data_IF_612297225619
#
_entry.id   IF_612297225619
#
_cell.length_a   1.000
_cell.length_b   1.000
_cell.length_c   1.000
_cell.angle_alpha   90.00
_cell.angle_beta   90.00
_cell.angle_gamma   90.00
#
_symmetry.space_group_name_H-M   'P 1'
#
loop_
_entity.id
_entity.type
_entity.pdbx_description
1 polymer ?
#
# COMPACT_ATOMS: atom_id res chain seq x y z
N UNK A 1 4.58 -4.78 -5.87
CA UNK A 1 4.54 -4.35 -4.19
C UNK A 1 5.22 -2.91 -4.21
N UNK A 2 6.55 -3.04 -4.08
CA UNK A 2 7.22 -1.77 -4.01
C UNK A 2 6.93 -0.30 -4.03
N UNK A 3 6.35 -0.70 -5.11
CA UNK A 3 5.23 0.52 -6.18
C UNK A 3 4.57 1.17 -5.26
N UNK A 4 3.16 0.09 -5.24
CA UNK A 4 2.58 0.17 -4.76
C UNK A 4 2.52 0.55 -2.43
N UNK A 5 4.05 0.41 -2.46
CA UNK A 5 3.79 0.92 -0.88
C UNK A 5 4.51 2.33 -1.28
N UNK A 6 5.79 2.34 -2.01
CA UNK A 6 5.89 4.01 -2.15
C UNK A 6 4.71 5.16 -2.71
N UNK A 7 3.68 4.61 -3.50
CA UNK A 7 2.64 5.45 -4.14
C UNK A 7 2.11 5.80 -2.93
N UNK A 8 1.79 4.91 -2.16
CA UNK A 8 0.88 4.54 -0.21
C UNK A 8 1.52 5.67 0.47
N UNK A 9 2.75 5.08 0.61
CA UNK A 9 3.42 6.21 1.93
C UNK A 9 3.78 7.68 0.96
N UNK A 10 3.48 8.09 0.08
CA UNK A 10 3.71 9.45 -0.67
C UNK A 10 2.63 9.81 -0.77
N UNK A 11 1.68 9.33 -0.36
CA UNK A 11 0.28 10.41 -0.70
C UNK A 11 0.22 11.45 0.53
N UNK A 12 -0.23 12.30 0.30
CA UNK A 12 -0.90 13.59 0.80
C UNK A 12 -2.40 13.09 1.83
N UNK A 13 -2.57 11.72 1.81
CA UNK A 13 -3.39 11.78 3.17
C UNK A 13 -3.19 12.22 4.43
N UNK A 14 -4.65 12.83 4.75
CA UNK A 14 -4.48 12.57 6.63
C UNK A 14 -3.75 11.55 7.01
N UNK A 15 -2.55 11.67 7.90
CA UNK A 15 -2.34 10.58 8.45
C UNK A 15 -3.30 10.40 9.18
N UNK A 16 -3.85 9.03 9.30
CA UNK A 16 -4.47 8.74 10.60
C UNK A 16 -4.03 9.09 12.03
N UNK A 17 -4.19 10.17 12.57
CA UNK A 17 -4.05 10.85 13.86
C UNK A 17 -4.08 9.49 15.31
N UNK A 18 -2.90 9.06 14.95
CA UNK A 18 -2.43 8.05 15.63
C UNK A 18 -1.87 8.38 17.28
N UNK A 19 -1.90 7.50 18.51
CA UNK A 19 -0.82 7.97 19.56
C UNK A 19 0.30 8.33 18.89
N UNK A 20 0.99 7.67 17.96
CA UNK A 20 2.46 7.53 17.53
C UNK A 20 2.92 9.43 17.00
N UNK A 21 3.83 9.98 17.56
CA UNK A 21 4.01 11.00 17.00
C UNK A 21 4.83 10.97 15.66
N UNK A 22 5.59 10.06 14.99
CA UNK A 22 5.45 9.79 13.98
C UNK A 22 4.95 10.05 12.51
N UNK A 23 3.24 9.96 12.88
CA UNK A 23 2.26 10.34 11.88
C UNK A 23 2.00 12.11 12.35
N UNK A 24 2.29 12.85 13.16
CA UNK A 24 2.11 14.11 13.45
C UNK A 24 2.61 15.16 12.31
N UNK A 25 3.63 14.90 11.88
CA UNK A 25 4.59 15.49 10.48
C UNK A 25 5.29 14.37 9.29
N UNK A 26 4.50 14.18 8.53
CA UNK A 26 4.51 13.11 7.49
C UNK A 26 5.82 13.61 6.48
N UNK A 27 6.56 13.08 6.17
CA UNK A 27 7.79 13.69 5.12
C UNK A 27 8.23 12.91 3.99
N UNK A 28 7.26 11.92 3.31
CA UNK A 28 7.80 11.05 2.66
C UNK A 28 7.81 10.92 1.75
N UNK A 29 7.02 11.96 0.98
CA UNK A 29 7.66 12.29 -0.07
C UNK A 29 9.04 13.13 -0.70
N UNK A 30 9.12 14.11 0.34
CA UNK A 30 9.98 15.18 0.43
C UNK A 30 11.43 13.92 0.60
N UNK A 31 11.38 12.81 1.13
CA UNK A 31 12.20 11.75 1.27
C UNK A 31 12.54 11.28 0.41
N UNK A 32 11.49 10.60 -0.91
CA UNK A 32 11.89 10.11 -1.78
C UNK A 32 12.23 10.88 -2.82
N UNK A 33 11.74 11.94 -2.48
CA UNK A 33 12.63 12.86 -3.31
C UNK A 33 13.54 13.48 -3.28
N UNK A 34 14.14 14.02 -2.28
CA UNK A 34 15.48 13.36 -1.91
C UNK A 34 16.16 12.47 -2.35
N UNK A 35 16.14 11.63 -2.18
CA UNK A 35 16.70 9.97 -2.71
C UNK A 35 16.46 9.92 -3.93
N UNK A 36 15.46 10.43 -4.89
CA UNK A 36 15.66 10.68 -6.04
C UNK A 36 17.00 11.61 -6.75
N UNK A 37 17.12 12.80 -6.23
CA UNK A 37 18.12 14.24 -6.30
C UNK A 37 19.09 13.10 -6.06
N UNK A 38 19.38 12.63 -5.32
CA UNK A 38 20.62 11.63 -4.54
C UNK A 38 21.11 10.99 -5.92
N UNK A 39 20.15 9.66 -6.66
CA UNK A 39 20.37 9.30 -7.78
C UNK A 39 20.60 10.07 -9.37
N UNK A 40 20.45 11.23 -8.88
CA UNK A 40 20.51 12.21 -10.26
C UNK A 40 19.47 11.98 -11.44
N UNK A 41 17.94 11.72 -10.49
CA UNK A 41 16.76 11.47 -11.47
C UNK A 41 16.49 13.38 -11.14
N UNK A 42 16.07 13.38 -11.96
CA UNK A 42 15.12 15.03 -12.23
C UNK A 42 13.73 15.42 -12.13
N UNK A 43 13.15 16.48 -11.73
CA UNK A 43 12.05 16.90 -11.73
C UNK A 43 11.63 17.89 -11.21
N UNK A 44 10.54 18.69 -11.60
CA UNK A 44 10.17 19.96 -11.19
C UNK A 44 9.75 20.10 -10.29
N UNK A 45 9.30 19.22 -9.35
CA UNK A 45 8.69 18.83 -8.21
C UNK A 45 8.80 17.66 -7.28
N UNK A 46 8.60 17.27 -6.09
CA UNK A 46 8.72 16.18 -5.72
C UNK A 46 7.82 14.38 -5.95
N UNK A 47 6.65 15.18 -6.57
CA UNK A 47 5.77 14.41 -7.43
C UNK A 47 6.61 13.60 -8.71
N UNK A 48 7.27 14.61 -9.28
CA UNK A 48 7.80 13.99 -10.39
C UNK A 48 9.22 13.46 -10.40
N UNK A 49 10.01 13.82 -9.12
CA UNK A 49 11.05 13.13 -8.35
C UNK A 49 10.82 11.75 -7.96
N UNK A 50 9.11 11.85 -7.48
CA UNK A 50 9.13 10.24 -7.22
C UNK A 50 8.89 9.51 -8.10
N UNK A 51 8.19 9.82 -9.11
CA UNK A 51 7.26 9.04 -10.31
C UNK A 51 9.05 9.02 -11.31
N UNK A 52 10.13 9.47 -10.97
CA UNK A 52 11.53 9.47 -11.81
C UNK A 52 11.88 8.11 -10.87
N UNK A 53 11.79 8.20 -9.43
CA UNK A 53 12.70 6.91 -8.47
C UNK A 53 11.51 6.00 -8.94
N UNK A 54 10.45 5.99 -9.17
CA UNK A 54 9.31 4.71 -9.01
C UNK A 54 9.89 4.33 -10.60
N UNK A 55 10.13 4.75 -11.16
CA UNK A 55 10.29 5.02 -13.13
C UNK A 55 12.03 3.48 -12.80
N UNK A 56 12.80 4.46 -12.04
CA UNK A 56 14.09 3.72 -12.08
C UNK A 56 14.51 2.57 -11.41
N UNK A 57 13.29 2.21 -10.31
CA UNK A 57 13.28 0.88 -9.42
C UNK A 57 12.29 -0.04 -10.26
N UNK A 58 11.94 0.41 -11.54
CA UNK A 58 10.89 -0.40 -12.25
C UNK A 58 11.72 -1.05 -13.33
N UNK A 59 12.55 -0.14 -14.58
CA UNK A 59 14.06 -0.39 -15.23
C UNK A 59 14.57 -1.12 -14.11
N UNK A 60 15.24 -1.04 -12.77
CA UNK A 60 15.95 -2.29 -12.30
C UNK A 60 15.35 -3.16 -12.45
N UNK A 61 14.21 -3.36 -12.21
CA UNK A 61 13.39 -4.79 -11.56
C UNK A 61 13.52 -5.63 -13.04
N UNK A 62 13.34 -5.14 -14.08
CA UNK A 62 13.32 -5.14 -15.80
C UNK A 62 14.60 -5.94 -15.71
N UNK A 63 15.73 -5.33 -15.78
CA UNK A 63 16.80 -5.63 -16.06
C UNK A 63 17.23 -6.82 -15.41
N UNK A 64 17.09 -7.21 -13.97
CA UNK A 64 17.32 -7.96 -13.11
C UNK A 64 16.28 -9.31 -13.03
N UNK A 65 15.36 -9.17 -14.24
CA UNK A 65 14.20 -10.23 -14.40
C UNK A 65 13.22 -10.62 -13.53
N UNK A 66 12.74 -9.43 -12.31
CA UNK A 66 11.85 -9.38 -11.71
C UNK A 66 10.77 -8.80 -12.64
N UNK A 67 9.52 -10.12 -12.05
CA UNK A 67 8.64 -9.91 -13.08
C UNK A 67 7.23 -8.55 -12.33
N UNK A 68 6.12 -8.03 -13.67
CA UNK A 68 5.87 -7.00 -12.94
C UNK A 68 4.75 -7.08 -11.65
N UNK A 69 4.11 -8.18 -12.24
CA UNK A 69 2.95 -8.47 -11.70
C UNK A 69 2.86 -9.82 -10.69
N UNK A 70 2.67 -10.10 -9.36
CA UNK A 70 2.12 -11.42 -8.91
C UNK A 70 1.49 -12.33 -10.12
N UNK A 71 0.80 -11.81 -10.82
CA UNK A 71 0.07 -12.65 -11.59
C UNK A 71 1.10 -13.76 -12.90
N UNK A 72 2.13 -13.16 -13.28
CA UNK A 72 3.40 -13.16 -14.03
C UNK A 72 3.76 -14.33 -13.76
N UNK A 73 4.10 -14.97 -12.54
CA UNK A 73 4.58 -15.46 -11.81
C UNK A 73 3.72 -16.77 -11.99
N UNK A 74 2.67 -16.91 -12.29
CA UNK A 74 1.96 -18.07 -12.88
C UNK A 74 1.12 -18.32 -11.66
N UNK A 75 0.82 -17.33 -10.47
CA UNK A 75 -0.30 -17.64 -9.32
C UNK A 75 -1.67 -17.49 -9.81
N UNK A 76 -2.72 -18.59 -9.58
CA UNK A 76 -3.64 -18.95 -10.21
C UNK A 76 -4.55 -17.54 -9.24
N UNK A 77 -5.67 -16.77 -10.20
CA UNK A 77 -6.48 -16.30 -9.65
C UNK A 77 -7.55 -16.56 -8.52
N UNK A 78 -7.94 -17.81 -8.64
CA UNK A 78 -9.08 -18.17 -7.89
C UNK A 78 -8.04 -18.36 -6.53
N UNK A 79 -6.79 -19.04 -6.52
CA UNK A 79 -6.02 -19.00 -5.28
C UNK A 79 -5.34 -17.99 -4.21
N UNK A 80 -5.41 -16.58 -5.22
CA UNK A 80 -4.78 -15.66 -4.79
C UNK A 80 -6.10 -14.57 -4.22
N UNK A 81 -7.01 -15.12 -4.93
CA UNK A 81 -8.23 -14.12 -4.37
C UNK A 81 -8.93 -15.10 -2.94
N UNK A 82 -8.99 -16.31 -3.10
CA UNK A 82 -8.96 -16.89 -1.98
C UNK A 82 -7.94 -16.73 -0.47
N UNK A 83 -6.85 -16.42 -0.87
CA UNK A 83 -5.91 -16.00 0.34
C UNK A 83 -5.84 -14.59 0.85
N UNK A 84 -6.63 -13.92 -0.16
CA UNK A 84 -6.23 -12.52 -0.20
C UNK A 84 -6.59 -12.08 1.26
N UNK A 85 -7.64 -11.83 1.89
CA UNK A 85 -7.98 -11.63 3.59
C UNK A 85 -7.07 -12.11 4.54
N UNK A 86 -6.89 -13.10 4.18
CA UNK A 86 -5.68 -13.97 5.87
C UNK A 86 -4.27 -13.04 5.24
N UNK A 87 -4.18 -13.15 4.31
CA UNK A 87 -2.86 -12.39 3.61
C UNK A 87 -2.47 -10.80 3.99
N UNK A 88 -3.90 -9.77 3.76
CA UNK A 88 -4.39 -8.73 4.50
C UNK A 88 -4.09 -8.53 5.80
N UNK A 89 -4.79 -9.73 6.58
CA UNK A 89 -4.97 -9.49 8.02
C UNK A 89 -3.31 -9.76 8.74
N UNK A 90 -2.90 -10.62 8.32
CA UNK A 90 -2.00 -10.89 8.34
C UNK A 90 -0.38 -9.91 8.22
N UNK A 91 -0.72 -9.32 7.33
CA UNK A 91 0.07 -7.85 6.48
C UNK A 91 -0.04 -6.54 8.36
N UNK A 92 -1.14 -6.57 8.29
CA UNK A 92 -1.85 -5.64 9.29
C UNK A 92 -1.19 -6.05 10.37
N UNK A 93 -2.09 -6.93 11.18
CA UNK A 93 -1.27 -7.48 12.18
C UNK A 93 0.60 -7.32 12.46
N UNK A 94 1.25 -7.63 11.33
CA UNK A 94 2.50 -7.31 11.25
C UNK A 94 3.48 -6.43 12.11
N UNK A 95 4.11 -6.26 13.30
CA UNK A 95 4.61 -5.63 13.97
C UNK A 95 5.32 -4.39 13.52
N UNK A 96 6.01 -4.67 12.32
CA UNK A 96 6.59 -3.65 11.76
C UNK A 96 5.64 -2.63 10.69
N UNK A 97 4.15 -2.94 9.90
CA UNK A 97 3.12 -2.50 9.92
C UNK A 97 2.61 -1.16 11.27
N UNK A 98 2.90 -1.16 11.90
CA UNK A 98 2.78 -0.05 12.98
C UNK A 98 4.19 0.86 12.95
N UNK A 99 5.43 0.27 12.28
CA UNK A 99 6.39 1.57 12.39
C UNK A 99 6.36 2.44 10.36
N UNK A 100 5.46 1.51 9.62
CA UNK A 100 5.14 2.40 8.95
C UNK A 100 5.09 3.95 8.36
N UNK A 101 5.62 4.76 7.76
CA UNK A 101 5.67 6.46 7.84
C UNK A 101 4.02 6.74 7.23
N UNK A 102 3.04 6.09 6.68
CA UNK A 102 1.78 6.16 6.74
C UNK A 102 1.04 4.75 7.15
N UNK A 103 0.05 5.08 8.51
CA UNK A 103 -0.64 3.25 9.05
C UNK A 103 -1.90 3.22 7.85
N UNK A 104 -1.14 1.98 7.21
CA UNK A 104 -2.70 1.69 6.55
C UNK A 104 -3.71 1.40 6.98
N UNK A 105 -5.13 1.39 6.22
CA UNK A 105 -6.33 0.49 6.87
C UNK A 105 -6.06 -1.10 5.94
N UNK A 106 -6.59 -1.86 6.44
CA UNK A 106 -6.73 -3.57 6.03
C UNK A 106 -7.26 -3.51 4.25
N UNK A 107 -8.32 -2.70 4.35
CA UNK A 107 -8.59 -2.24 2.81
C UNK A 107 -7.78 -1.63 2.18
N UNK A 108 -6.47 -0.69 2.47
CA UNK A 108 -5.78 0.03 1.27
C UNK A 108 -4.68 -0.80 1.37
N UNK A 109 -4.52 -2.02 2.55
CA UNK A 109 -3.26 -3.26 2.32
C UNK A 109 -4.06 -4.01 1.15
N UNK A 110 -5.21 -4.79 1.13
CA UNK A 110 -5.91 -5.49 0.22
C UNK A 110 -5.80 -4.43 -1.23
N UNK A 111 -6.33 -3.32 -1.15
CA UNK A 111 -5.98 -2.72 -2.78
C UNK A 111 -4.56 -2.63 -2.77
N UNK A 112 -3.37 -2.68 -2.31
CA UNK A 112 -1.89 -3.02 -2.94
C UNK A 112 -2.02 -4.39 -3.28
N UNK A 113 -2.00 -5.19 -2.76
CA UNK A 113 -2.37 -6.48 -3.10
C UNK A 113 -2.91 -6.86 -4.54
N UNK A 114 -4.25 -6.84 -4.57
CA UNK A 114 -4.71 -6.62 -5.58
C UNK A 114 -4.21 -5.77 -6.86
N UNK A 115 -3.46 -4.43 -6.79
CA UNK A 115 -2.64 -3.89 -7.42
C UNK A 115 -1.32 -4.65 -8.22
N UNK A 116 -0.80 -5.05 -7.14
CA UNK A 116 0.39 -5.66 -7.17
C UNK A 116 0.24 -7.48 -8.04
N UNK A 117 -1.32 -7.32 -7.89
CA UNK A 117 -1.68 -8.59 -8.51
C UNK A 117 -1.73 -8.46 -10.44
N UNK A 118 -2.72 -7.57 -10.59
CA UNK A 118 -3.48 -7.22 -11.71
C UNK A 118 -2.16 -6.16 -12.60
N UNK A 119 -1.42 -5.55 -11.98
CA UNK A 119 -0.34 -4.35 -12.16
C UNK A 119 -1.16 -3.28 -12.91
N UNK A 120 -2.06 -2.93 -11.44
CA UNK A 120 -2.88 -1.65 -11.87
C UNK A 120 -1.54 -0.63 -10.44
N UNK A 121 -1.94 1.00 -10.15
CA UNK A 121 -1.21 1.28 -9.70
C UNK A 121 -1.96 1.77 -8.45
N UNK A 122 -1.73 1.73 -7.28
CA UNK A 122 -2.60 2.42 -6.26
C UNK A 122 -3.06 3.84 -6.41
N UNK A 123 -4.43 4.06 -6.52
CA UNK A 123 -4.77 5.52 -7.15
C UNK A 123 -6.01 5.59 -5.30
N UNK A 124 -5.92 6.29 -4.20
CA UNK A 124 -6.68 6.57 -3.75
C UNK A 124 -8.44 6.58 -3.88
N UNK A 125 -8.65 6.93 -5.45
CA UNK A 125 -10.06 7.07 -5.72
C UNK A 125 -10.28 5.59 -6.46
N UNK A 126 -9.12 4.66 -6.21
CA UNK A 126 -9.94 3.17 -6.50
C UNK A 126 -9.80 2.51 -5.63
N UNK A 127 -9.86 3.08 -3.96
CA UNK A 127 -10.00 2.53 -2.97
C UNK A 127 -11.60 1.63 -2.89
N UNK A 128 -12.39 0.64 -3.24
CA UNK A 128 -13.40 0.15 -2.88
C UNK A 128 -13.76 0.81 -1.44
N UNK A 129 -15.06 1.80 -1.58
CA UNK A 129 -16.23 2.20 -0.73
C UNK A 129 -15.94 1.02 0.37
N UNK A 130 -15.60 1.32 1.73
CA UNK A 130 -15.68 0.15 2.49
C UNK A 130 -17.25 -0.14 2.91
N UNK A 131 -17.33 -1.57 1.49
CA UNK A 131 -18.42 -2.60 2.58
C UNK A 131 -17.35 -3.54 2.77
N UNK A 132 -16.71 -3.61 4.23
CA UNK A 132 -16.49 -4.49 4.56
C UNK A 132 -17.67 -5.15 4.31
N UNK A 133 -17.58 -6.43 4.01
CA UNK A 133 -18.60 -7.46 4.10
C UNK A 133 -18.98 -7.76 5.28
N UNK A 134 -19.89 -7.22 6.08
CA UNK A 134 -19.84 -7.79 7.33
C UNK A 134 -20.17 -9.28 7.72
N UNK A 135 -20.45 -10.07 6.74
CA UNK A 135 -20.33 -10.95 7.00
C UNK A 135 -19.26 -12.37 6.63
N UNK A 136 -18.13 -11.49 6.51
CA UNK A 136 -16.56 -12.12 6.09
C UNK A 136 -15.96 -12.02 7.33
N UNK A 137 -16.19 -10.76 8.38
CA UNK A 137 -15.49 -10.73 9.61
C UNK A 137 -15.78 -11.98 10.29
N UNK A 138 -14.51 -12.52 10.81
CA UNK A 138 -14.07 -13.58 12.36
C UNK A 138 -14.97 -13.42 13.07
N UNK A 139 -16.00 -14.72 13.21
CA UNK A 139 -17.35 -14.35 14.31
C UNK A 139 -16.50 -13.72 15.73
N UNK A 140 -15.10 -13.77 15.54
CA UNK A 140 -14.65 -13.23 16.87
C UNK A 140 -14.66 -12.12 17.33
N UNK A 141 -14.61 -11.04 15.64
CA UNK A 141 -14.09 -9.87 16.04
C UNK A 141 -15.61 -9.25 15.63
N UNK A 142 -16.94 -10.13 15.03
CA UNK A 142 -17.87 -9.61 15.16
C UNK A 142 -18.91 -9.02 16.11
N UNK A 143 -18.62 -9.17 17.79
CA UNK A 143 -19.09 -8.44 18.96
C UNK A 143 -18.80 -6.90 19.08
N UNK A 144 -17.64 -6.69 18.34
CA UNK A 144 -16.81 -5.57 18.91
C UNK A 144 -17.26 -4.54 17.72
N UNK A 145 -17.89 -4.76 16.70
CA UNK A 145 -18.82 -4.57 15.02
C UNK A 145 -20.20 -4.17 15.86
N UNK A 146 -20.60 -4.68 16.52
CA UNK A 146 -22.29 -4.76 17.10
C UNK A 146 -22.82 -3.41 17.66
N UNK A 147 -21.55 -2.86 18.40
CA UNK A 147 -21.21 -1.63 19.64
C UNK A 147 -21.82 -0.23 19.21
N UNK A 148 -21.71 0.09 17.47
CA UNK A 148 -21.81 1.15 17.01
C UNK A 148 -23.22 1.46 16.27
N UNK A 149 -24.11 1.04 16.80
CA UNK A 149 -25.56 1.38 16.57
C UNK A 149 -25.82 2.27 17.22
N UNK A 150 -25.89 3.66 17.73
CA UNK A 150 -26.56 4.87 18.22
C UNK A 150 -26.47 5.68 16.99
#
# INVERSE_FOLDING_TARGET
MIEEVLRFNAAEAPAKMGTFSQYDHPHTLARYAEIADYLGIKGNNDTEKLEGLIKAINDLKARVGIKETIKDYGIDEADFLNRLDDMVEQAFDDQCTGANPRYPLMSEIKQMYLNAYYGKHFVEQDMPATDLDEAKVDPIKAPYLKGKKA
#
